data_IF_133151935962
#
_entry.id   IF_133151935962
#
_cell.length_a   1.000
_cell.length_b   1.000
_cell.length_c   1.000
_cell.angle_alpha   90.00
_cell.angle_beta   90.00
_cell.angle_gamma   90.00
#
_symmetry.space_group_name_H-M   'P 1'
#
loop_
_entity.id
_entity.type
_entity.pdbx_description
1 polymer ?
#
# COMPACT_ATOMS: atom_id res chain seq x y z
N UNK A 1 20.33 -6.01 -5.22
CA UNK A 1 20.81 -7.77 -4.30
C UNK A 1 19.55 -7.47 -3.02
N UNK A 2 18.66 -8.51 -3.09
CA UNK A 2 17.40 -8.15 -1.47
C UNK A 2 18.56 -9.15 -0.91
N UNK A 3 18.92 -8.74 0.58
CA UNK A 3 19.34 -9.32 1.65
C UNK A 3 18.02 -9.34 2.27
N UNK A 4 17.99 -10.79 3.22
CA UNK A 4 17.16 -11.37 3.81
C UNK A 4 17.45 -10.14 5.38
N UNK A 5 16.59 -10.09 6.43
CA UNK A 5 17.04 -9.56 7.75
C UNK A 5 18.05 -10.41 8.42
N UNK A 6 17.38 -11.46 8.33
CA UNK A 6 18.56 -12.62 9.16
C UNK A 6 18.81 -14.05 8.82
N UNK A 7 19.56 -14.70 8.84
CA UNK A 7 20.17 -15.79 8.29
C UNK A 7 19.76 -16.81 8.93
N UNK A 8 18.57 -17.14 9.51
CA UNK A 8 17.99 -17.78 10.01
C UNK A 8 16.46 -17.87 9.00
N UNK A 9 16.04 -16.79 8.26
CA UNK A 9 15.07 -16.47 7.13
C UNK A 9 13.39 -17.01 7.57
N UNK A 10 13.51 -17.31 9.06
CA UNK A 10 11.64 -17.59 9.33
C UNK A 10 10.96 -15.91 8.83
N UNK A 11 10.09 -16.55 7.56
CA UNK A 11 9.12 -15.78 7.17
C UNK A 11 7.26 -16.10 7.35
N UNK A 12 6.54 -14.83 7.88
CA UNK A 12 5.46 -14.87 7.99
C UNK A 12 4.30 -14.10 6.91
N UNK A 13 4.04 -14.76 6.44
CA UNK A 13 2.86 -14.23 5.04
C UNK A 13 2.14 -13.46 5.87
N UNK A 14 1.63 -12.45 5.48
CA UNK A 14 0.52 -11.31 6.31
C UNK A 14 -0.70 -11.57 5.26
N UNK A 15 0.04 -10.73 4.04
CA UNK A 15 -0.98 -10.78 3.12
C UNK A 15 -0.68 -11.24 1.56
N UNK A 16 -1.51 -11.62 1.06
CA UNK A 16 -1.24 -12.25 -0.03
C UNK A 16 -2.25 -11.94 -1.69
N UNK A 17 -1.55 -11.09 -2.55
CA UNK A 17 -2.68 -10.93 -3.68
C UNK A 17 -2.32 -11.60 -4.90
N UNK A 18 -1.58 -12.70 -5.03
CA UNK A 18 -1.51 -13.94 -6.09
C UNK A 18 -0.09 -13.60 -6.43
N UNK A 19 0.48 -12.05 -7.12
CA UNK A 19 1.17 -11.58 -7.60
C UNK A 19 2.98 -11.26 -6.51
N UNK A 20 2.13 -10.57 -5.17
CA UNK A 20 3.19 -10.18 -4.38
C UNK A 20 2.33 -10.63 -2.81
N UNK A 21 3.54 -11.36 -2.01
CA UNK A 21 3.78 -11.48 -0.10
C UNK A 21 3.73 -9.99 0.63
N UNK A 22 3.33 -9.57 1.17
CA UNK A 22 3.36 -8.89 2.50
C UNK A 22 4.10 -9.52 3.99
N UNK A 23 5.27 -9.63 4.08
CA UNK A 23 4.82 -10.90 5.04
C UNK A 23 6.14 -9.95 6.25
N UNK A 24 5.82 -10.57 7.80
CA UNK A 24 6.57 -10.43 8.58
C UNK A 24 7.62 -11.36 8.89
N UNK A 25 8.67 -10.61 9.73
CA UNK A 25 9.95 -11.12 9.85
C UNK A 25 10.40 -11.80 11.10
N UNK A 26 10.78 -13.14 11.74
CA UNK A 26 11.66 -13.34 12.96
C UNK A 26 12.74 -12.61 13.82
N UNK A 27 12.89 -11.93 14.30
CA UNK A 27 13.45 -10.94 14.65
C UNK A 27 14.46 -11.93 16.08
N UNK A 28 15.43 -12.75 15.72
CA UNK A 28 16.19 -13.67 16.68
C UNK A 28 16.58 -12.96 17.97
N UNK A 29 17.12 -11.52 17.69
CA UNK A 29 17.33 -10.80 19.06
C UNK A 29 16.59 -10.10 19.74
N UNK A 30 15.04 -10.21 19.60
CA UNK A 30 13.84 -9.97 20.33
C UNK A 30 13.09 -11.08 20.85
N UNK A 31 13.60 -12.19 19.99
CA UNK A 31 12.60 -13.58 20.41
C UNK A 31 11.23 -13.15 20.04
N UNK A 32 10.81 -12.42 18.62
CA UNK A 32 9.69 -12.48 18.55
C UNK A 32 9.40 -11.71 16.97
N UNK A 33 8.33 -11.99 16.59
CA UNK A 33 8.35 -11.27 15.18
C UNK A 33 7.82 -9.85 15.58
N UNK A 34 8.09 -9.27 14.28
CA UNK A 34 8.34 -7.66 14.15
C UNK A 34 7.15 -7.26 14.23
N UNK A 35 6.23 -7.78 13.47
CA UNK A 35 4.75 -7.14 13.99
C UNK A 35 3.75 -8.36 14.91
N UNK A 36 3.61 -8.96 15.79
CA UNK A 36 3.40 -9.68 16.82
C UNK A 36 2.31 -9.02 18.00
N UNK A 37 2.95 -7.63 18.39
CA UNK A 37 2.41 -6.48 19.12
C UNK A 37 1.45 -5.89 18.63
N UNK A 38 0.24 -6.08 18.52
CA UNK A 38 -1.09 -5.26 17.78
C UNK A 38 -1.07 -4.34 18.50
N UNK A 39 -0.85 -3.91 19.77
CA UNK A 39 -1.47 -2.84 20.45
C UNK A 39 -0.36 -1.99 20.35
N UNK A 40 1.07 -1.93 19.89
CA UNK A 40 2.25 -0.94 19.43
C UNK A 40 2.10 -0.37 17.52
N UNK A 41 1.36 -1.91 17.15
CA UNK A 41 0.95 -1.43 15.78
C UNK A 41 -0.11 -0.69 15.58
N UNK A 42 -1.71 -0.96 16.63
CA UNK A 42 -2.56 0.42 16.66
C UNK A 42 -2.03 1.69 17.23
N UNK A 43 -1.06 2.34 17.83
CA UNK A 43 -0.56 2.83 18.00
C UNK A 43 0.78 3.94 17.07
N UNK A 44 1.15 3.18 16.50
CA UNK A 44 2.52 3.50 15.75
C UNK A 44 2.08 3.21 14.23
N UNK A 45 3.60 3.12 13.63
CA UNK A 45 3.71 2.72 12.36
C UNK A 45 4.26 1.95 11.77
N UNK A 46 3.53 0.62 11.26
CA UNK A 46 4.72 -0.08 10.30
C UNK A 46 4.53 -0.74 8.73
N UNK A 47 5.47 -0.52 8.04
CA UNK A 47 5.54 -1.24 6.94
C UNK A 47 5.92 -2.42 6.76
N UNK A 48 5.18 -3.00 5.84
CA UNK A 48 5.24 -4.37 5.55
C UNK A 48 6.83 -4.61 4.74
N UNK A 49 7.57 -6.22 5.03
CA UNK A 49 8.26 -6.45 3.67
C UNK A 49 7.35 -6.87 2.68
N UNK A 50 7.96 -7.29 1.78
CA UNK A 50 7.55 -7.19 0.04
C UNK A 50 7.97 -7.95 -0.15
N UNK A 51 7.70 -8.96 -1.24
CA UNK A 51 8.20 -9.62 -1.99
C UNK A 51 6.87 -10.93 -3.19
N UNK A 52 7.61 -10.71 -4.55
CA UNK A 52 7.09 -11.57 -5.18
C UNK A 52 7.00 -12.53 -5.07
N UNK A 53 5.70 -13.22 -5.21
CA UNK A 53 5.56 -14.68 -4.96
C UNK A 53 6.33 -15.80 -5.35
N UNK A 54 6.63 -15.60 -6.47
CA UNK A 54 8.11 -16.18 -7.32
C UNK A 54 9.07 -16.18 -6.61
N UNK A 55 9.47 -15.20 -6.45
CA UNK A 55 10.78 -15.03 -5.14
C UNK A 55 10.25 -15.63 -3.76
N UNK A 56 9.59 -16.19 -3.33
CA UNK A 56 9.27 -16.43 -2.40
C UNK A 56 9.44 -17.75 -1.98
N UNK A 57 8.20 -18.38 -3.30
CA UNK A 57 8.36 -19.66 -3.84
C UNK A 57 9.93 -20.34 -4.52
N UNK A 58 10.91 -19.95 -4.56
CA UNK A 58 12.21 -20.02 -4.81
C UNK A 58 12.76 -20.07 -3.53
N UNK A 59 12.90 -18.94 -3.23
CA UNK A 59 13.57 -18.69 -2.38
C UNK A 59 13.28 -18.70 -0.71
N UNK A 60 12.30 -19.18 -0.02
CA UNK A 60 11.87 -19.42 1.32
C UNK A 60 12.07 -20.70 1.45
N UNK A 61 13.07 -20.73 2.52
CA UNK A 61 13.62 -22.06 3.39
C UNK A 61 12.08 -22.70 4.06
N UNK A 62 11.98 -21.46 4.70
CA UNK A 62 10.64 -22.02 5.80
C UNK A 62 9.57 -20.76 5.23
N UNK A 63 8.36 -20.71 5.03
CA UNK A 63 6.72 -20.23 5.30
C UNK A 63 5.93 -20.46 5.97
N UNK A 64 5.77 -19.69 7.21
CA UNK A 64 4.98 -20.32 7.93
C UNK A 64 3.58 -20.02 7.50
N UNK A 65 2.97 -21.42 7.58
CA UNK A 65 1.38 -22.28 7.37
C UNK A 65 0.22 -21.84 7.70
N UNK A 66 0.47 -21.24 9.03
CA UNK A 66 -0.91 -21.26 10.32
C UNK A 66 -1.42 -20.00 9.69
N UNK A 67 -3.01 -20.19 9.46
CA UNK A 67 -4.15 -18.73 9.50
C UNK A 67 -3.68 -17.39 10.50
N UNK A 68 -3.76 -16.13 9.77
CA UNK A 68 -3.69 -15.28 11.08
C UNK A 68 -4.69 -15.48 11.87
N UNK A 69 -4.90 -15.00 12.83
CA UNK A 69 -5.73 -15.42 14.52
C UNK A 69 -6.97 -14.27 13.95
N UNK A 70 -7.82 -13.94 14.63
CA UNK A 70 -9.20 -13.00 14.14
C UNK A 70 -8.87 -11.52 13.96
N UNK A 71 -7.95 -11.38 15.41
CA UNK A 71 -7.62 -10.25 15.72
C UNK A 71 -6.21 -9.77 14.84
N UNK A 72 -5.48 -10.40 14.14
CA UNK A 72 -4.52 -10.14 13.22
C UNK A 72 -4.95 -9.74 12.21
N UNK A 73 -6.05 -10.57 11.49
CA UNK A 73 -6.75 -10.87 10.25
C UNK A 73 -7.56 -8.74 10.22
N UNK A 74 -8.34 -8.83 11.51
CA UNK A 74 -8.87 -7.79 11.66
C UNK A 74 -8.18 -6.37 11.79
N UNK A 75 -6.65 -6.51 12.22
CA UNK A 75 -5.72 -5.38 12.17
C UNK A 75 -5.03 -5.40 10.65
N UNK A 76 -4.59 -6.56 10.16
CA UNK A 76 -3.94 -6.14 9.02
C UNK A 76 -4.36 -5.96 7.26
N UNK A 77 -5.91 -7.01 7.55
CA UNK A 77 -6.49 -6.66 6.71
C UNK A 77 -6.11 -7.55 5.37
N UNK A 78 -6.07 -8.59 5.22
CA UNK A 78 -5.55 -9.72 4.10
C UNK A 78 -6.26 -9.78 2.93
N UNK A 79 -7.74 -9.34 3.10
CA UNK A 79 -8.62 -9.51 2.04
C UNK A 79 -8.16 -7.93 1.27
N UNK A 80 -7.63 -6.51 1.98
CA UNK A 80 -7.52 -5.61 0.98
C UNK A 80 -6.07 -5.58 -0.06
N UNK A 81 -5.83 -5.20 -1.39
CA UNK A 81 -4.74 -5.50 -2.25
C UNK A 81 -3.43 -4.60 -1.95
N UNK A 82 -2.88 -5.82 -2.50
CA UNK A 82 -1.43 -5.09 -2.64
C UNK A 82 -1.67 -3.11 -3.42
N UNK A 83 -2.08 -4.00 -4.75
CA UNK A 83 -2.22 -2.30 -5.72
C UNK A 83 -3.54 -2.15 -5.95
N UNK A 84 -3.95 -1.01 -5.67
CA UNK A 84 -5.42 -0.57 -6.34
C UNK A 84 -5.20 1.20 -6.74
N UNK A 85 -5.63 1.20 -8.13
CA UNK A 85 -5.75 2.33 -8.98
C UNK A 85 -4.45 2.41 -9.69
N UNK A 86 -4.36 1.55 -10.74
CA UNK A 86 -2.75 2.04 -11.29
C UNK A 86 -2.92 2.55 -12.63
N UNK A 87 -2.62 3.31 -13.42
CA UNK A 87 -2.20 3.69 -14.77
C UNK A 87 -1.10 4.13 -14.86
N UNK A 88 -0.88 3.27 -15.83
CA UNK A 88 0.49 4.12 -16.90
C UNK A 88 0.16 5.11 -18.05
N UNK A 89 -1.28 5.28 -18.53
CA UNK A 89 -1.00 6.56 -19.03
C UNK A 89 -1.42 7.68 -18.37
N UNK A 90 -1.65 7.95 -17.12
CA UNK A 90 -1.84 9.05 -16.33
C UNK A 90 -0.31 9.48 -15.42
N UNK A 91 -0.46 10.92 -15.58
CA UNK A 91 0.26 11.27 -14.58
C UNK A 91 -0.16 11.88 -13.20
N UNK A 92 0.51 11.65 -11.95
CA UNK A 92 0.01 13.04 -11.60
C UNK A 92 -0.43 14.29 -11.25
N UNK A 93 -1.42 14.73 -11.25
CA UNK A 93 -1.54 16.49 -11.53
C UNK A 93 -0.67 17.31 -10.61
N UNK A 94 -0.56 18.25 -11.46
CA UNK A 94 0.52 19.36 -10.26
C UNK A 94 -0.76 20.54 -9.62
N UNK A 95 -1.37 20.38 -10.20
CA UNK A 95 -2.46 21.50 -9.40
C UNK A 95 -4.05 20.92 -8.55
N UNK A 96 -4.27 21.57 -7.73
CA UNK A 96 -5.69 20.48 -7.13
C UNK A 96 -7.11 20.62 -7.75
N UNK A 97 -6.94 21.89 -8.74
CA UNK A 97 -7.88 22.44 -9.28
C UNK A 97 -8.50 21.46 -10.43
N UNK A 98 -7.11 21.00 -10.99
CA UNK A 98 -7.49 19.63 -12.18
C UNK A 98 -7.25 18.25 -11.51
N UNK A 99 -8.38 17.89 -10.43
CA UNK A 99 -8.31 16.84 -9.78
C UNK A 99 -9.29 15.70 -10.28
N UNK A 100 -10.60 16.94 -10.21
CA UNK A 100 -12.00 16.94 -10.80
C UNK A 100 -11.85 15.83 -12.12
N UNK A 101 -11.10 16.84 -12.86
CA UNK A 101 -11.43 16.47 -14.59
C UNK A 101 -10.50 15.37 -15.14
N UNK A 102 -9.60 15.26 -13.79
CA UNK A 102 -8.34 14.09 -13.88
C UNK A 102 -8.61 12.71 -13.78
N UNK A 103 -9.69 12.70 -12.51
CA UNK A 103 -10.31 11.54 -11.82
C UNK A 103 -11.27 11.33 -13.21
N UNK A 104 -12.02 12.17 -13.49
CA UNK A 104 -12.60 11.53 -14.71
C UNK A 104 -11.84 10.71 -15.82
N UNK A 105 -10.89 11.10 -16.25
CA UNK A 105 -9.89 10.77 -17.20
C UNK A 105 -9.61 9.33 -16.98
N UNK A 106 -8.95 9.49 -15.67
CA UNK A 106 -8.79 8.03 -14.65
C UNK A 106 -9.70 6.80 -15.06
N UNK A 107 -11.16 7.48 -15.40
CA UNK A 107 -12.08 6.61 -14.97
C UNK A 107 -12.21 5.87 -16.79
N UNK A 108 -12.08 6.86 -17.70
CA UNK A 108 -12.13 6.93 -18.54
C UNK A 108 -11.18 5.89 -19.70
N UNK A 109 -10.05 5.79 -18.79
CA UNK A 109 -8.84 5.26 -19.31
C UNK A 109 -8.30 4.12 -18.81
N UNK A 110 -9.21 3.77 -17.77
CA UNK A 110 -8.83 2.75 -16.83
C UNK A 110 -10.46 1.46 -16.92
N UNK A 111 -11.39 1.95 -17.62
CA UNK A 111 -12.88 1.75 -17.79
C UNK A 111 -13.11 0.34 -16.87
N UNK A 112 -12.63 1.13 -15.23
CA UNK A 112 -12.96 -0.06 -14.55
C UNK A 112 -14.60 0.70 -13.80
N UNK A 113 -15.36 -0.33 -13.84
CA UNK A 113 -16.95 0.24 -13.46
C UNK A 113 -16.60 0.67 -11.84
N UNK A 114 -17.72 1.74 -11.29
CA UNK A 114 -17.66 1.70 -9.97
C UNK A 114 -18.00 0.06 -8.82
N UNK A 115 -16.51 -0.17 -8.30
CA UNK A 115 -16.66 -1.51 -7.73
C UNK A 115 -15.39 -2.54 -7.69
N UNK A 116 -14.07 -2.10 -8.57
CA UNK A 116 -13.17 -2.27 -7.97
C UNK A 116 -12.36 -1.04 -7.08
N UNK A 117 -12.90 -1.05 -5.92
CA UNK A 117 -12.83 -0.21 -4.79
C UNK A 117 -12.16 -0.46 -3.85
N UNK A 118 -11.76 0.18 -2.99
CA UNK A 118 -10.98 -0.39 -1.63
C UNK A 118 -11.98 -0.51 -0.38
N UNK A 119 -12.21 -1.57 0.00
CA UNK A 119 -13.25 -2.33 0.81
C UNK A 119 -13.18 -1.86 2.23
N UNK A 120 -13.21 -0.75 2.52
CA UNK A 120 -12.33 -0.27 4.17
C UNK A 120 -12.84 1.42 4.27
N UNK A 121 -12.94 1.73 5.21
CA UNK A 121 -13.69 3.03 5.44
C UNK A 121 -12.68 4.29 6.11
N UNK A 122 -11.68 3.68 5.93
CA UNK A 122 -10.50 4.73 6.61
C UNK A 122 -9.19 4.32 5.57
N UNK A 123 -8.42 5.13 5.73
CA UNK A 123 -6.87 4.75 5.16
C UNK A 123 -5.87 5.92 5.51
N UNK A 124 -4.90 5.58 5.17
CA UNK A 124 -3.88 6.42 5.44
C UNK A 124 -3.17 6.65 3.62
N UNK A 125 -3.44 7.79 3.01
CA UNK A 125 -2.34 8.01 1.50
C UNK A 125 -1.01 8.62 1.93
N UNK A 126 0.21 8.51 1.50
CA UNK A 126 1.38 8.70 1.80
C UNK A 126 2.10 9.13 0.88
N UNK A 127 1.70 10.58 0.09
CA UNK A 127 2.58 11.22 -1.26
C UNK A 127 3.89 10.83 -0.68
N UNK A 128 4.71 11.06 -2.29
CA UNK A 128 5.79 11.53 -2.41
C UNK A 128 6.54 12.66 -2.61
N UNK A 129 7.30 12.95 -2.40
CA UNK A 129 8.00 14.01 -2.79
C UNK A 129 8.72 14.61 -3.73
N UNK A 130 9.18 15.80 -4.62
CA UNK A 130 9.66 16.16 -5.61
C UNK A 130 11.14 15.08 -6.23
N UNK A 131 11.74 14.82 -5.16
CA UNK A 131 12.89 13.99 -5.20
C UNK A 131 12.56 12.41 -4.82
N UNK A 132 11.29 12.02 -5.03
CA UNK A 132 10.72 10.27 -4.47
C UNK A 132 11.46 10.34 -3.14
N UNK A 133 11.16 11.04 -1.79
CA UNK A 133 11.41 10.96 -0.62
C UNK A 133 9.91 10.76 -0.18
N UNK A 134 9.35 10.09 0.65
CA UNK A 134 8.21 9.34 1.30
C UNK A 134 7.78 11.12 2.51
N UNK A 135 6.82 10.92 2.39
CA UNK A 135 5.65 12.36 3.08
C UNK A 135 4.89 11.70 3.97
N UNK A 136 4.61 12.37 5.16
CA UNK A 136 3.69 12.20 6.26
C UNK A 136 2.32 11.73 5.61
N UNK A 137 2.19 10.67 6.01
CA UNK A 137 0.37 9.74 5.89
C UNK A 137 -0.58 10.85 5.79
N UNK A 138 -1.84 11.07 4.93
CA UNK A 138 -2.89 11.76 5.58
C UNK A 138 -3.82 10.60 5.50
N UNK A 139 -4.35 10.97 6.67
CA UNK A 139 -5.84 10.08 6.48
C UNK A 139 -6.43 10.69 6.15
N UNK A 140 -7.66 9.79 5.34
CA UNK A 140 -8.83 9.79 4.45
C UNK A 140 -9.86 9.15 4.79
N UNK A 141 -11.10 9.39 4.87
CA UNK A 141 -12.18 8.58 4.60
C UNK A 141 -13.11 8.16 3.47
N UNK A 142 -13.80 7.09 3.56
CA UNK A 142 -14.40 7.21 2.33
C UNK A 142 -15.92 8.06 1.91
N UNK A 143 -16.45 8.42 1.17
CA UNK A 143 -17.45 9.22 1.10
C UNK A 143 -18.88 8.69 1.74
N UNK A 144 -18.88 7.92 0.99
CA UNK A 144 -19.92 6.69 2.28
C UNK A 144 -19.84 6.27 3.20
N UNK A 145 -18.79 6.28 3.96
CA UNK A 145 -18.11 5.76 5.49
C UNK A 145 -18.04 4.39 5.51
N UNK A 146 -18.02 3.57 4.34
CA UNK A 146 -17.97 2.03 4.85
C UNK A 146 -16.79 2.22 3.55
N UNK A 147 -16.68 2.42 2.38
CA UNK A 147 -15.62 1.78 1.45
C UNK A 147 -15.34 2.73 -0.21
N UNK A 148 -14.33 2.79 -0.69
CA UNK A 148 -13.82 3.82 -1.33
C UNK A 148 -13.94 3.69 -2.68
N UNK A 149 -14.80 3.91 -3.60
CA UNK A 149 -14.55 3.60 -5.09
C UNK A 149 -13.01 4.01 -5.69
N UNK A 150 -13.02 3.20 -6.72
CA UNK A 150 -11.60 3.11 -7.20
C UNK A 150 -11.20 5.02 -8.02
N UNK A 151 -12.49 5.98 -8.37
CA UNK A 151 -13.07 6.80 -8.53
C UNK A 151 -11.86 7.95 -7.20
N UNK A 152 -13.14 7.56 -6.27
CA UNK A 152 -13.09 8.21 -4.91
C UNK A 152 -11.61 8.34 -4.65
N UNK A 153 -11.12 7.40 -4.57
CA UNK A 153 -9.82 6.87 -3.46
C UNK A 153 -8.54 7.89 -4.43
N UNK A 154 -8.59 7.41 -6.10
CA UNK A 154 -7.66 7.94 -6.76
C UNK A 154 -8.13 9.53 -7.05
N UNK A 155 -9.01 10.56 -6.76
CA UNK A 155 -9.45 11.69 -6.61
C UNK A 155 -8.61 12.64 -5.08
N UNK A 156 -8.73 11.64 -4.59
CA UNK A 156 -8.21 12.26 -2.79
C UNK A 156 -6.82 11.75 -2.77
N UNK A 157 -6.14 10.90 -3.76
CA UNK A 157 -4.57 10.77 -4.13
C UNK A 157 -4.26 11.98 -4.82
N UNK A 158 -4.75 12.39 -5.48
CA UNK A 158 -4.43 13.24 -6.89
C UNK A 158 -4.37 14.28 -5.88
N UNK A 159 -5.47 14.80 -5.50
CA UNK A 159 -5.35 15.83 -4.41
C UNK A 159 -4.33 16.16 -3.10
N UNK A 160 -4.14 15.04 -2.51
CA UNK A 160 -2.97 14.93 -1.84
C UNK A 160 -1.85 15.10 -2.86
N UNK A 161 -1.41 14.26 -3.33
CA UNK A 161 0.01 14.09 -4.65
C UNK A 161 0.29 15.87 -4.69
N UNK A 162 -1.01 16.61 -5.33
CA UNK A 162 -0.80 17.75 -6.04
C UNK A 162 0.45 18.68 -5.84
N UNK A 163 0.48 18.94 -4.44
CA UNK A 163 1.13 19.69 -3.49
C UNK A 163 2.67 19.11 -3.84
N UNK A 164 3.15 18.39 -3.81
CA UNK A 164 4.01 17.62 -4.03
C UNK A 164 4.54 17.34 -5.15
N UNK A 165 4.02 17.52 -6.56
CA UNK A 165 4.30 17.34 -7.77
C UNK A 165 5.34 18.28 -7.86
N UNK A 166 6.49 18.68 -7.77
CA UNK A 166 7.48 19.33 -8.40
C UNK A 166 7.69 19.39 -10.22
N UNK A 167 8.78 20.48 -10.44
CA UNK A 167 9.02 20.22 -11.65
C UNK A 167 9.39 19.19 -12.74
N UNK A 168 9.83 18.20 -12.00
CA UNK A 168 10.29 16.89 -12.62
C UNK A 168 9.33 15.77 -11.77
N UNK A 169 8.09 15.28 -12.22
CA UNK A 169 7.72 14.14 -11.15
C UNK A 169 9.03 13.11 -11.74
N UNK A 170 9.23 12.08 -10.44
CA UNK A 170 10.57 11.08 -10.56
C UNK A 170 9.61 9.69 -10.97
N UNK A 171 8.44 9.51 -11.13
CA UNK A 171 7.64 8.70 -11.72
C UNK A 171 6.93 8.39 -12.73
N UNK A 172 6.45 7.75 -13.47
CA UNK A 172 6.10 7.38 -14.80
C UNK A 172 4.96 6.47 -14.48
N UNK A 173 3.51 6.98 -15.19
CA UNK A 173 1.82 6.48 -14.61
C UNK A 173 1.48 7.17 -13.28
N UNK A 174 0.55 5.87 -12.44
CA UNK A 174 0.26 6.73 -11.40
C UNK A 174 -0.30 5.09 -10.55
N UNK A 175 -0.17 5.13 -9.45
CA UNK A 175 -0.72 3.56 -8.92
C UNK A 175 -0.71 4.19 -6.92
N UNK A 176 -1.41 3.64 -6.85
CA UNK A 176 -1.35 3.34 -4.79
C UNK A 176 -1.62 2.15 -4.43
N UNK A 177 -0.43 1.68 -3.45
CA UNK A 177 0.33 0.25 -3.31
C UNK A 177 0.25 0.35 -1.74
N UNK A 178 -0.12 -0.72 -1.03
CA UNK A 178 -0.18 -1.04 0.31
C UNK A 178 1.02 -1.42 0.69
N UNK A 179 1.61 -0.08 1.96
CA UNK A 179 2.72 0.26 3.01
C UNK A 179 2.87 -1.00 3.80
N UNK A 180 1.82 -0.66 4.76
CA UNK A 180 1.55 -1.60 6.02
C UNK A 180 0.29 -0.67 6.43
N UNK A 181 0.61 -0.12 8.42
CA UNK A 181 -0.37 -0.26 8.68
C UNK A 181 0.18 1.53 9.92
N UNK A 182 -0.64 2.30 9.85
CA UNK A 182 -0.54 3.69 10.77
C UNK A 182 -2.09 3.39 11.56
N UNK A 183 -1.64 3.76 12.69
CA UNK A 183 -2.60 3.95 13.98
C UNK A 183 -3.63 2.53 13.82
N UNK A 184 -2.87 1.39 13.37
CA UNK A 184 -3.90 0.53 12.69
C UNK A 184 -4.54 0.51 11.82
N UNK A 185 -4.79 1.81 10.97
CA UNK A 185 -5.77 1.47 9.71
C UNK A 185 -4.30 1.31 8.62
N UNK A 186 -5.19 0.45 7.62
CA UNK A 186 -4.57 0.42 6.93
C UNK A 186 -3.51 1.81 5.80
N UNK A 187 -2.28 1.53 5.51
CA UNK A 187 -1.60 3.06 5.04
C UNK A 187 -1.20 2.45 3.86
N UNK A 188 -1.46 3.44 2.51
CA UNK A 188 -0.84 3.12 1.11
C UNK A 188 0.02 4.14 0.89
N UNK A 189 1.03 3.70 0.16
CA UNK A 189 1.85 4.98 -0.41
C UNK A 189 1.57 5.23 -2.14
N UNK A 190 1.61 5.89 -2.25
CA UNK A 190 1.43 7.15 -4.06
C UNK A 190 2.84 6.83 -5.06
N UNK A 191 2.67 6.16 -5.49
CA UNK A 191 4.03 6.21 -6.82
C UNK A 191 3.24 6.03 -8.40
N UNK A 192 4.43 5.49 -8.87
CA UNK A 192 4.27 5.04 -10.77
C UNK A 192 3.43 4.43 -10.93
N UNK A 193 3.10 3.93 -12.07
CA UNK A 193 2.30 2.44 -12.60
C UNK A 193 2.92 1.31 -11.92
N UNK A 194 4.13 1.57 -11.81
CA UNK A 194 4.52 0.30 -11.20
C UNK A 194 4.93 0.71 -9.67
N UNK A 195 4.90 -0.31 -8.88
CA UNK A 195 5.51 -0.01 -7.32
C UNK A 195 7.13 0.09 -6.96
N UNK A 196 7.64 1.04 -6.46
CA UNK A 196 9.18 0.56 -5.93
C UNK A 196 9.74 0.08 -4.74
N UNK A 197 8.27 -1.05 -4.59
CA UNK A 197 9.23 -1.89 -3.68
C UNK A 197 9.34 -3.36 -4.24
N UNK A 198 9.09 -3.71 -5.51
CA UNK A 198 8.98 -4.75 -6.29
C UNK A 198 9.87 -4.71 -7.23
#
# INVERSE_FOLDING_TARGET
MFLWPDRDGLMRALVHDGAVVMYDAWWSHLGNWGLADLQKIKQGRVSYYVVHSSVLAEKATFVRSEPLAADERAVHRPDLPFAVAQSARLSWPAEVSQTPAWAAEFRATTGRPDGAGLQTPEVYLCPFGPKGGSKAGVHVRADNGTSFTAEELIRKAATIQAPHVGDAVPVHGVGIYRLGLQRGVPAFYLWGAESRML
#
